data_IF_755380642447
#
_entry.id   IF_755380642447
#
_cell.length_a   1.000
_cell.length_b   1.000
_cell.length_c   1.000
_cell.angle_alpha   90.00
_cell.angle_beta   90.00
_cell.angle_gamma   90.00
#
_symmetry.space_group_name_H-M   'P 1'
#
loop_
_entity.id
_entity.type
_entity.pdbx_description
1 polymer ?
#
# COMPACT_ATOMS: atom_id res chain seq x y z
N UNK A 1 1.55 -18.72 16.51
CA UNK A 1 0.85 -18.45 14.74
C UNK A 1 1.07 -17.24 14.05
N UNK A 2 0.52 -16.30 15.33
CA UNK A 2 0.11 -14.96 15.01
C UNK A 2 0.81 -13.63 13.78
N UNK A 3 2.62 -14.66 14.27
CA UNK A 3 3.52 -13.05 13.72
C UNK A 3 3.91 -13.20 12.60
N UNK A 4 4.31 -14.31 12.42
CA UNK A 4 4.63 -14.69 10.95
C UNK A 4 3.97 -14.35 10.00
N UNK A 5 2.32 -15.12 10.19
CA UNK A 5 1.19 -14.68 8.80
C UNK A 5 1.27 -13.25 8.80
N UNK A 6 1.27 -12.80 10.51
CA UNK A 6 1.02 -10.97 9.61
C UNK A 6 2.48 -10.14 8.94
N UNK A 7 3.61 -10.58 9.04
CA UNK A 7 4.52 -10.08 8.99
C UNK A 7 5.10 -10.78 7.14
N UNK A 8 4.50 -11.44 6.85
CA UNK A 8 4.39 -12.28 5.32
C UNK A 8 3.89 -11.65 4.86
N UNK A 9 2.46 -10.80 5.27
CA UNK A 9 1.48 -10.68 4.73
C UNK A 9 1.81 -8.99 4.27
N UNK A 10 2.28 -8.70 5.58
CA UNK A 10 2.90 -6.85 5.29
C UNK A 10 3.98 -7.36 4.23
N UNK A 11 4.67 -8.18 3.81
CA UNK A 11 5.53 -8.36 2.96
C UNK A 11 4.62 -8.59 1.75
N UNK A 12 3.84 -9.37 1.66
CA UNK A 12 3.09 -9.79 0.32
C UNK A 12 2.36 -8.46 -0.46
N UNK A 13 1.96 -7.48 0.30
CA UNK A 13 1.55 -6.45 0.42
C UNK A 13 2.53 -5.31 0.22
N UNK A 14 3.66 -5.12 0.48
CA UNK A 14 4.58 -4.73 -0.29
C UNK A 14 4.95 -4.81 -1.54
N UNK A 15 5.40 -6.39 -1.80
CA UNK A 15 5.57 -6.75 -2.91
C UNK A 15 4.26 -6.09 -3.90
N UNK A 16 3.06 -6.69 -3.71
CA UNK A 16 2.03 -5.99 -4.33
C UNK A 16 1.87 -4.51 -4.45
N UNK A 17 1.89 -3.89 -4.21
CA UNK A 17 2.55 -2.27 -3.90
C UNK A 17 3.74 -1.72 -5.03
N UNK A 18 4.19 -2.49 -4.81
CA UNK A 18 5.51 -2.58 -6.15
C UNK A 18 5.14 -2.48 -7.42
N UNK A 19 4.65 -3.73 -7.28
CA UNK A 19 3.88 -4.24 -8.61
C UNK A 19 3.10 -3.13 -9.68
N UNK A 20 1.72 -2.98 -8.48
CA UNK A 20 1.09 -2.03 -8.63
C UNK A 20 1.58 -0.44 -9.07
N UNK A 21 2.39 0.06 -8.60
CA UNK A 21 3.41 1.43 -8.66
C UNK A 21 3.82 0.81 -10.11
N UNK A 22 4.69 0.05 -10.57
CA UNK A 22 5.10 -0.43 -11.85
C UNK A 22 4.36 -0.05 -12.68
N UNK A 23 3.25 -1.00 -12.67
CA UNK A 23 2.27 -1.09 -14.14
C UNK A 23 1.68 0.55 -13.61
N UNK A 24 0.95 1.05 -12.88
CA UNK A 24 0.56 2.48 -13.36
C UNK A 24 1.13 3.28 -13.58
N UNK A 25 2.45 3.52 -13.44
CA UNK A 25 3.75 4.02 -14.07
C UNK A 25 3.66 3.61 -15.54
N UNK A 26 3.90 2.34 -15.84
CA UNK A 26 3.71 2.17 -16.96
C UNK A 26 2.91 2.72 -18.35
N UNK A 27 1.88 2.40 -17.44
CA UNK A 27 0.31 2.94 -18.54
C UNK A 27 0.49 4.37 -18.04
N UNK A 28 1.54 5.28 -17.64
CA UNK A 28 1.22 6.95 -17.38
C UNK A 28 -0.12 7.38 -16.39
N UNK A 29 -0.61 6.20 -15.62
CA UNK A 29 -1.91 6.50 -15.08
C UNK A 29 -1.58 7.37 -13.38
N UNK A 30 -0.28 7.35 -13.22
CA UNK A 30 -0.04 7.62 -12.15
C UNK A 30 1.59 8.11 -11.75
N UNK A 31 2.20 8.47 -10.90
CA UNK A 31 3.63 8.97 -10.96
C UNK A 31 4.22 8.34 -9.52
N UNK A 32 4.71 7.88 -9.08
CA UNK A 32 6.00 7.38 -7.52
C UNK A 32 5.86 8.93 -6.75
N UNK A 33 4.78 8.68 -5.63
CA UNK A 33 4.65 9.89 -5.36
C UNK A 33 6.34 10.13 -4.10
N UNK A 34 6.88 8.87 -4.11
CA UNK A 34 7.78 9.02 -2.90
C UNK A 34 9.31 9.32 -3.81
N UNK A 35 9.46 10.74 -3.37
CA UNK A 35 10.78 11.22 -4.25
C UNK A 35 12.18 10.31 -4.54
N UNK A 36 12.88 9.58 -3.53
CA UNK A 36 13.62 8.83 -3.29
C UNK A 36 13.71 7.74 -4.34
N UNK A 37 12.21 7.08 -4.14
CA UNK A 37 11.81 5.95 -5.08
C UNK A 37 11.73 6.25 -6.71
N UNK A 38 11.06 7.71 -6.56
CA UNK A 38 10.66 8.23 -8.52
C UNK A 38 12.50 8.02 -8.73
N UNK A 39 13.11 8.68 -7.69
CA UNK A 39 14.74 8.47 -8.45
C UNK A 39 15.06 7.24 -9.08
N UNK A 40 14.57 6.28 -8.07
CA UNK A 40 15.36 4.59 -8.54
C UNK A 40 14.58 4.48 -9.64
N UNK A 41 13.69 4.66 -9.92
CA UNK A 41 12.30 4.47 -11.25
C UNK A 41 13.35 5.11 -12.47
N UNK A 42 13.76 6.30 -12.36
CA UNK A 42 14.02 6.99 -13.24
C UNK A 42 15.66 6.55 -13.66
N UNK A 43 16.24 5.35 -12.85
CA UNK A 43 17.29 4.63 -13.21
C UNK A 43 16.74 3.29 -13.79
N UNK A 44 15.63 2.79 -13.30
CA UNK A 44 15.22 1.79 -14.00
C UNK A 44 14.38 0.70 -12.98
N UNK A 45 13.21 0.16 -13.66
CA UNK A 45 12.07 -0.85 -12.84
C UNK A 45 13.52 -1.81 -11.84
N UNK A 46 14.49 -2.08 -12.35
CA UNK A 46 15.45 -3.18 -11.32
C UNK A 46 15.49 -2.35 -9.79
N UNK A 47 15.93 -1.58 -9.78
CA UNK A 47 16.51 -0.51 -8.72
C UNK A 47 15.39 -0.13 -7.75
N UNK A 48 14.50 -0.09 -8.36
CA UNK A 48 13.09 0.56 -7.69
C UNK A 48 12.77 -0.72 -6.96
N UNK A 49 12.01 -2.39 -7.69
CA UNK A 49 12.02 -3.30 -7.22
C UNK A 49 12.84 -3.61 -5.99
N UNK A 50 14.16 -3.67 -6.47
CA UNK A 50 15.16 -4.32 -5.84
C UNK A 50 14.89 -3.38 -3.90
N UNK A 51 15.17 -1.88 -4.30
CA UNK A 51 15.36 -1.33 -2.81
C UNK A 51 14.12 -1.56 -2.25
N UNK A 52 12.56 -1.56 -2.82
CA UNK A 52 11.24 -1.06 -2.54
C UNK A 52 11.44 -3.08 -1.48
N UNK A 53 11.40 -3.73 -2.21
CA UNK A 53 11.29 -5.36 -1.27
C UNK A 53 13.24 -5.47 -0.63
N UNK A 54 13.82 -5.06 -0.35
CA UNK A 54 14.72 -4.87 0.47
C UNK A 54 13.91 -4.16 2.11
N UNK A 55 13.82 -2.95 1.79
CA UNK A 55 13.08 -2.47 2.67
C UNK A 55 11.90 -2.92 3.11
N UNK A 56 10.90 -3.70 2.43
CA UNK A 56 9.84 -4.37 2.93
C UNK A 56 10.39 -5.57 3.43
N UNK A 57 11.49 -6.21 3.27
CA UNK A 57 11.75 -7.35 3.58
C UNK A 57 12.42 -7.10 5.14
N UNK A 58 13.14 -6.05 5.25
CA UNK A 58 14.22 -5.79 6.45
C UNK A 58 12.82 -5.10 7.53
N UNK A 59 11.92 -4.18 6.73
CA UNK A 59 10.86 -4.00 7.73
C UNK A 59 10.35 -5.30 8.48
N UNK A 60 9.45 -6.28 7.33
CA UNK A 60 9.05 -7.48 7.98
C UNK A 60 10.24 -8.05 9.40
N UNK A 61 11.35 -8.50 8.91
CA UNK A 61 12.08 -8.84 9.93
C UNK A 61 12.45 -8.10 10.93
N UNK A 62 12.43 -7.17 11.36
CA UNK A 62 12.59 -6.19 12.39
C UNK A 62 11.15 -6.07 13.31
N UNK A 63 9.96 -6.21 12.52
CA UNK A 63 8.45 -6.37 13.16
C UNK A 63 8.34 -7.66 13.92
N UNK A 64 8.90 -8.96 12.67
CA UNK A 64 9.01 -10.16 13.41
C UNK A 64 9.89 -10.48 14.79
N UNK A 65 10.75 -9.90 14.47
CA UNK A 65 12.58 -10.07 15.71
C UNK A 65 11.66 -9.68 16.76
N UNK A 66 11.26 -8.24 16.65
CA UNK A 66 10.89 -7.74 18.09
C UNK A 66 9.18 -8.05 18.46
N UNK A 67 8.72 -8.85 18.07
CA UNK A 67 7.10 -9.47 18.24
C UNK A 67 6.76 -9.16 19.45
N UNK A 68 7.47 -9.35 20.16
CA UNK A 68 7.51 -9.71 21.91
C UNK A 68 7.13 -8.41 23.04
N UNK A 69 7.61 -7.63 21.69
CA UNK A 69 7.23 -6.25 22.44
C UNK A 69 5.89 -5.84 22.08
N UNK A 70 5.14 -4.78 22.88
CA UNK A 70 3.94 -3.86 22.09
C UNK A 70 3.70 -2.81 21.33
N UNK A 71 4.78 -2.13 20.92
CA UNK A 71 5.72 -1.32 20.07
C UNK A 71 5.26 -2.18 18.62
N UNK A 72 6.58 -3.46 18.73
CA UNK A 72 6.24 -4.09 17.52
C UNK A 72 5.09 -4.26 16.74
N UNK A 73 4.20 -5.12 17.88
CA UNK A 73 2.69 -5.52 17.56
C UNK A 73 2.11 -4.37 17.31
N UNK A 74 2.10 -3.11 17.96
CA UNK A 74 1.13 -1.70 17.40
C UNK A 74 1.44 -1.31 15.60
N UNK A 75 3.02 -1.46 15.98
CA UNK A 75 3.55 -0.89 14.73
C UNK A 75 3.14 -2.04 13.75
N UNK A 76 3.05 -3.40 13.52
CA UNK A 76 2.60 -4.20 12.73
C UNK A 76 1.03 -4.07 12.50
N UNK A 77 0.38 -3.39 13.10
CA UNK A 77 -1.09 -3.56 12.87
C UNK A 77 -1.35 -2.23 12.48
N UNK A 78 -0.70 -0.92 12.64
CA UNK A 78 -0.53 0.66 11.99
C UNK A 78 0.17 -0.02 10.23
N UNK A 79 1.46 -0.69 9.94
CA UNK A 79 1.94 -1.19 8.95
C UNK A 79 0.95 -1.68 8.09
N UNK A 80 -0.08 -2.95 8.36
CA UNK A 80 -0.92 -3.46 7.84
C UNK A 80 -2.23 -2.56 7.43
N UNK A 81 -2.35 -1.58 8.63
CA UNK A 81 -3.44 -0.53 8.13
C UNK A 81 -3.29 0.18 7.59
N UNK A 82 -2.27 0.77 7.01
CA UNK A 82 -1.97 1.78 6.04
C UNK A 82 -0.87 1.01 4.63
N UNK A 83 -0.84 -0.40 4.57
CA UNK A 83 -0.72 -0.80 3.51
C UNK A 83 -2.52 -1.34 2.83
N UNK A 84 -3.13 -1.90 3.69
CA UNK A 84 -4.65 -1.94 3.55
C UNK A 84 -5.34 -0.54 2.88
N UNK A 85 -5.06 0.22 3.24
CA UNK A 85 -5.41 1.81 2.55
C UNK A 85 -4.57 1.86 1.14
N UNK A 86 -3.80 1.92 0.85
CA UNK A 86 -2.85 1.58 -0.08
C UNK A 86 -3.59 0.61 -1.22
N UNK A 87 -3.79 -0.17 -0.49
CA UNK A 87 -4.29 -1.04 -1.78
C UNK A 87 -5.47 -0.56 -2.22
N UNK A 88 -6.36 -0.25 -1.25
CA UNK A 88 -7.29 0.69 -1.28
C UNK A 88 -7.30 1.64 -2.39
N UNK A 89 -6.42 2.55 -2.61
CA UNK A 89 -6.29 3.55 -3.40
C UNK A 89 -5.36 3.36 -4.61
N UNK A 90 -4.68 2.19 -5.03
CA UNK A 90 -4.72 1.29 -6.05
C UNK A 90 -5.96 0.74 -6.88
N UNK A 91 -6.91 0.48 -6.03
CA UNK A 91 -8.44 -0.13 -6.50
C UNK A 91 -8.66 1.54 -6.83
N UNK A 92 -8.94 2.41 -6.68
CA UNK A 92 -9.69 3.46 -6.96
C UNK A 92 -8.94 4.23 -7.93
N UNK A 93 -7.45 4.05 -8.29
CA UNK A 93 -6.29 4.32 -9.53
C UNK A 93 -6.45 3.19 -10.55
N UNK A 94 -7.07 2.06 -10.13
CA UNK A 94 -7.83 1.28 -11.15
C UNK A 94 -9.08 1.97 -11.90
N UNK A 95 -9.80 1.90 -11.04
CA UNK A 95 -11.22 2.67 -11.68
C UNK A 95 -10.98 3.83 -12.18
N UNK A 96 -10.45 4.86 -11.91
CA UNK A 96 -10.12 5.87 -12.67
C UNK A 96 -9.16 5.95 -14.10
N UNK A 97 -9.01 4.59 -14.12
CA UNK A 97 -7.95 3.95 -15.11
C UNK A 97 -8.57 3.52 -16.53
N UNK A 98 -10.15 2.99 -15.88
CA UNK A 98 -11.07 2.53 -16.78
C UNK A 98 -12.41 3.49 -17.04
N UNK A 99 -12.17 4.84 -17.23
CA UNK A 99 -12.86 5.80 -16.45
C UNK A 99 -14.28 5.83 -15.88
N UNK A 100 -14.06 4.96 -14.73
CA UNK A 100 -14.74 5.63 -13.72
C UNK A 100 -14.73 6.31 -12.87
N UNK A 101 -15.68 7.82 -12.79
CA UNK A 101 -15.42 8.48 -11.76
C UNK A 101 -15.17 8.33 -10.17
N UNK A 102 -13.74 8.05 -9.90
CA UNK A 102 -14.04 7.51 -8.38
C UNK A 102 -13.79 8.23 -7.25
N UNK A 103 -14.23 9.77 -7.33
CA UNK A 103 -14.42 10.81 -6.58
C UNK A 103 -16.01 10.57 -6.35
N UNK A 104 -16.68 10.23 -7.73
CA UNK A 104 -18.08 10.71 -7.01
C UNK A 104 -18.77 9.14 -6.60
N UNK A 105 -18.02 8.49 -6.87
CA UNK A 105 -18.53 7.15 -5.95
C UNK A 105 -17.83 7.03 -4.63
N UNK A 106 -17.29 8.24 -3.80
CA UNK A 106 -17.00 7.73 -2.94
C UNK A 106 -17.92 9.28 -1.91
N UNK A 107 -18.10 10.63 -3.02
CA UNK A 107 -19.05 11.33 -2.68
C UNK A 107 -20.27 10.69 -2.13
N UNK A 108 -20.95 9.75 -3.31
CA UNK A 108 -22.14 9.17 -3.01
C UNK A 108 -22.19 7.89 -1.36
N UNK A 109 -20.84 7.28 -1.48
CA UNK A 109 -20.94 6.24 -0.49
C UNK A 109 -20.98 7.18 0.83
N UNK A 110 -20.33 8.36 0.70
CA UNK A 110 -20.27 9.24 2.18
C UNK A 110 -21.27 10.00 2.38
N UNK A 111 -21.93 10.29 1.52
CA UNK A 111 -23.86 11.06 2.02
C UNK A 111 -24.17 9.50 2.10
N UNK A 112 -24.66 8.09 1.44
CA UNK A 112 -24.96 6.93 2.01
C UNK A 112 -24.88 6.68 3.72
N UNK A 113 -23.63 6.74 3.58
CA UNK A 113 -23.25 6.51 5.71
C UNK A 113 -23.84 7.67 6.25
N UNK A 114 -23.31 8.96 5.96
CA UNK A 114 -23.71 9.67 6.90
C UNK A 114 -25.40 9.81 6.77
N UNK A 115 -26.21 9.94 6.04
CA UNK A 115 -27.66 9.58 6.23
C UNK A 115 -27.85 8.48 7.50
N UNK A 116 -27.17 7.50 7.52
CA UNK A 116 -27.57 6.13 8.32
C UNK A 116 -27.02 6.55 9.50
N UNK A 117 -26.39 7.20 9.60
CA UNK A 117 -25.57 7.63 11.39
C UNK A 117 -26.39 8.56 11.46
N UNK A 118 -27.55 9.09 10.96
CA UNK A 118 -28.72 10.25 11.74
C UNK A 118 -29.55 9.81 12.27
N UNK A 119 -30.05 8.30 11.61
CA UNK A 119 -30.81 7.46 11.74
C UNK A 119 -30.86 6.41 12.96
#
# INVERSE_FOLDING_TARGET
MRALAKCSLLFSLNLLDAQLTLYWVRMGVAREGNFVMSRLLECGEGPFLAVKLAIGAFAAWVLYRWYDRALARRGLALALGLYLALMFLHGLTALSAFDYEPIALMAQLFNRLSLSLLR
#
